data_IF_075450914714
#
_entry.id   IF_075450914714
#
_cell.length_a   1.000
_cell.length_b   1.000
_cell.length_c   1.000
_cell.angle_alpha   90.00
_cell.angle_beta   90.00
_cell.angle_gamma   90.00
#
_symmetry.space_group_name_H-M   'P 1'
#
loop_
_entity.id
_entity.type
_entity.pdbx_description
1 polymer ?
#
# COMPACT_ATOMS: atom_id res chain seq x y z
N UNK A 1 -5.33 14.25 -3.19
CA UNK A 1 -4.20 14.15 -2.38
C UNK A 1 -3.63 15.11 -1.82
N UNK A 2 -3.50 15.67 -0.72
CA UNK A 2 -3.33 16.50 0.18
C UNK A 2 -1.93 17.16 -0.06
N UNK A 3 -1.39 18.64 -0.31
CA UNK A 3 -0.06 18.83 -0.33
C UNK A 3 0.97 18.54 0.46
N UNK A 4 0.84 18.53 1.65
CA UNK A 4 1.90 17.92 2.66
C UNK A 4 2.66 15.80 2.06
N UNK A 5 1.15 15.17 1.83
CA UNK A 5 1.60 13.80 1.08
C UNK A 5 2.52 14.19 -0.06
N UNK A 6 1.93 14.93 -0.73
CA UNK A 6 3.05 15.49 -2.48
C UNK A 6 4.08 15.86 -2.37
N UNK A 7 4.48 16.81 -1.65
CA UNK A 7 6.13 17.64 -0.93
C UNK A 7 6.51 16.55 -0.03
N UNK A 8 6.37 15.20 0.46
CA UNK A 8 6.97 14.83 1.57
C UNK A 8 7.96 14.29 0.51
N UNK A 9 9.11 13.88 1.65
CA UNK A 9 9.98 13.04 0.50
C UNK A 9 10.24 11.47 1.53
N UNK A 10 9.24 11.38 2.46
CA UNK A 10 9.83 9.75 2.95
C UNK A 10 8.24 9.05 2.52
N UNK A 11 7.22 9.92 1.77
CA UNK A 11 6.02 9.24 1.05
C UNK A 11 6.45 8.70 -0.10
N UNK A 12 6.46 7.09 -0.23
CA UNK A 12 6.32 6.39 -0.80
C UNK A 12 5.04 5.83 -1.90
N UNK A 13 5.20 6.50 -2.98
CA UNK A 13 3.68 6.34 -4.52
C UNK A 13 3.83 5.32 -4.70
N UNK A 14 4.16 4.00 -4.15
CA UNK A 14 4.32 2.72 -4.68
C UNK A 14 3.97 1.62 -3.65
N UNK A 15 2.87 1.01 -3.79
CA UNK A 15 2.68 -0.40 -3.51
C UNK A 15 3.20 -1.65 -4.20
N UNK A 16 3.31 -3.04 -3.33
CA UNK A 16 3.43 -4.06 -4.80
C UNK A 16 2.40 -4.09 -5.46
N UNK A 17 1.00 -4.03 -4.61
CA UNK A 17 -0.26 -4.14 -5.59
C UNK A 17 -0.60 -2.68 -6.65
N UNK A 18 -0.94 -2.98 -8.04
CA UNK A 18 -0.51 -1.72 -9.07
C UNK A 18 -1.46 -2.66 -9.84
N UNK A 19 -2.28 -1.56 -10.54
CA UNK A 19 -3.15 -1.93 -11.76
C UNK A 19 -2.94 -1.14 -12.73
N UNK A 20 -2.89 -1.30 -13.84
CA UNK A 20 -2.91 -0.70 -15.51
C UNK A 20 -3.91 0.72 -14.81
N UNK A 21 -3.11 1.65 -15.12
CA UNK A 21 -3.68 3.00 -15.31
C UNK A 21 -5.18 3.33 -16.04
N UNK A 22 -5.63 3.66 -15.61
CA UNK A 22 -6.98 3.60 -16.71
C UNK A 22 -8.06 5.41 -17.15
N UNK A 23 -7.35 6.10 -16.34
CA UNK A 23 -7.37 7.54 -16.27
C UNK A 23 -6.53 8.01 -16.74
N UNK A 24 -6.52 9.84 -17.43
CA UNK A 24 -5.76 10.67 -18.16
C UNK A 24 -5.10 11.39 -17.14
N UNK A 25 -5.58 11.28 -15.41
CA UNK A 25 -5.06 12.16 -14.48
C UNK A 25 -3.30 11.78 -14.20
N UNK A 26 -2.57 12.82 -14.15
CA UNK A 26 -1.19 12.50 -13.65
C UNK A 26 -1.32 12.08 -12.05
N UNK A 27 0.16 11.31 -11.86
CA UNK A 27 0.02 10.40 -10.69
C UNK A 27 0.50 12.29 -9.80
N UNK A 28 -0.02 12.82 -8.92
CA UNK A 28 0.72 14.29 -8.36
C UNK A 28 2.01 14.35 -7.71
N UNK A 29 2.31 13.08 -7.46
CA UNK A 29 4.09 13.52 -7.45
C UNK A 29 5.03 13.28 -8.50
N UNK A 30 4.78 13.35 -9.52
CA UNK A 30 5.68 13.11 -10.72
C UNK A 30 5.92 14.32 -11.01
N UNK A 31 5.42 15.40 -10.80
CA UNK A 31 6.19 17.10 -11.23
C UNK A 31 7.05 17.20 -10.05
N UNK A 32 6.83 16.56 -9.12
CA UNK A 32 8.26 17.11 -7.22
C UNK A 32 9.32 16.04 -8.12
N UNK A 33 8.95 14.84 -8.34
CA UNK A 33 9.99 13.94 -8.78
C UNK A 33 10.77 14.61 -10.30
N UNK A 34 10.36 14.82 -11.20
CA UNK A 34 10.53 15.69 -12.09
C UNK A 34 11.55 17.08 -11.79
N UNK A 35 11.48 17.96 -11.01
CA UNK A 35 12.09 18.69 -10.39
C UNK A 35 13.43 18.31 -9.39
N UNK A 36 12.79 17.53 -8.71
CA UNK A 36 14.19 16.99 -8.46
C UNK A 36 14.79 15.94 -8.98
N UNK A 37 14.77 15.98 -10.36
CA UNK A 37 15.94 15.07 -10.98
C UNK A 37 16.69 16.24 -11.91
N UNK A 38 15.68 17.44 -12.11
CA UNK A 38 16.41 18.69 -12.95
C UNK A 38 17.46 19.31 -11.89
N UNK A 39 17.29 19.05 -10.58
CA UNK A 39 17.72 19.76 -9.31
C UNK A 39 19.05 18.99 -9.15
N UNK A 40 19.26 17.60 -9.50
CA UNK A 40 20.33 16.52 -9.49
C UNK A 40 21.02 16.85 -10.27
N UNK A 41 20.48 17.16 -11.68
CA UNK A 41 21.21 17.70 -12.98
C UNK A 41 21.98 18.62 -12.53
N UNK A 42 21.11 19.54 -12.53
CA UNK A 42 21.82 20.87 -12.03
C UNK A 42 23.39 20.81 -11.22
N UNK A 43 23.45 19.87 -10.06
CA UNK A 43 23.79 20.09 -9.25
C UNK A 43 25.51 18.93 -9.82
N UNK A 44 25.15 18.17 -10.69
CA UNK A 44 25.77 17.54 -10.70
C UNK A 44 27.09 18.11 -12.13
N UNK A 45 26.39 19.02 -12.76
CA UNK A 45 27.41 20.15 -13.98
C UNK A 45 28.20 21.33 -12.95
N UNK A 46 28.43 21.10 -11.35
CA UNK A 46 28.37 22.34 -10.55
C UNK A 46 29.93 21.72 -10.79
N UNK A 47 31.12 23.07 -10.73
CA UNK A 47 32.63 22.43 -11.02
C UNK A 47 33.17 21.68 -9.40
N UNK A 48 32.47 22.19 -8.26
CA UNK A 48 32.53 21.46 -6.52
C UNK A 48 32.07 20.60 -6.21
N UNK A 49 31.16 19.79 -7.11
CA UNK A 49 30.71 18.64 -6.75
C UNK A 49 31.22 17.23 -7.11
N UNK A 50 31.61 16.57 -6.29
CA UNK A 50 32.74 15.05 -5.94
C UNK A 50 32.02 14.36 -6.60
N UNK A 51 32.85 13.48 -7.14
CA UNK A 51 33.22 12.46 -8.02
C UNK A 51 31.66 11.23 -7.32
N UNK A 52 31.84 11.01 -5.57
CA UNK A 52 31.22 10.16 -5.47
C UNK A 52 29.72 10.79 -4.89
N UNK A 53 29.49 11.63 -5.12
CA UNK A 53 27.72 13.02 -5.25
C UNK A 53 28.02 12.41 -6.27
N UNK A 54 28.18 12.45 -7.44
CA UNK A 54 27.60 12.33 -8.77
C UNK A 54 27.36 11.38 -9.02
N UNK A 55 28.24 10.15 -8.70
CA UNK A 55 27.34 8.73 -8.51
C UNK A 55 26.29 8.58 -7.72
N UNK A 56 26.13 9.10 -6.71
CA UNK A 56 24.85 9.29 -6.23
C UNK A 56 23.71 9.71 -6.55
N UNK A 57 23.75 11.36 -7.09
CA UNK A 57 23.10 11.44 -8.09
C UNK A 57 22.83 10.84 -9.35
N UNK A 58 23.13 10.61 -9.73
CA UNK A 58 23.07 9.32 -11.27
C UNK A 58 22.43 8.38 -10.84
N UNK A 59 22.84 7.53 -9.83
CA UNK A 59 21.37 6.45 -9.12
C UNK A 59 20.55 7.07 -8.77
N UNK A 60 20.26 8.30 -8.20
CA UNK A 60 19.10 9.03 -7.57
C UNK A 60 18.06 9.04 -8.98
N UNK A 61 18.76 10.05 -9.78
CA UNK A 61 17.75 10.22 -11.02
C UNK A 61 17.24 8.63 -11.83
N UNK A 62 18.11 7.61 -11.88
CA UNK A 62 17.97 6.43 -12.41
C UNK A 62 16.49 6.09 -11.92
N UNK A 63 16.71 6.03 -10.33
CA UNK A 63 15.37 5.77 -9.50
C UNK A 63 14.63 6.50 -9.71
N UNK A 64 14.55 7.64 -9.62
CA UNK A 64 13.09 8.68 -9.75
C UNK A 64 12.78 8.12 -10.98
N UNK A 65 13.37 8.28 -12.31
CA UNK A 65 12.66 7.97 -13.73
C UNK A 65 12.25 6.91 -13.64
N UNK A 66 13.01 5.65 -13.03
CA UNK A 66 12.12 4.30 -12.98
C UNK A 66 10.63 4.20 -12.86
N UNK A 67 10.84 4.95 -10.97
CA UNK A 67 9.15 5.19 -10.49
C UNK A 67 8.32 5.98 -11.32
N UNK A 68 8.76 7.25 -11.93
CA UNK A 68 8.09 8.40 -13.07
C UNK A 68 7.34 7.30 -14.10
N UNK A 69 7.82 6.82 -14.57
CA UNK A 69 7.57 5.78 -15.77
C UNK A 69 6.21 4.48 -14.81
N UNK A 70 6.73 3.83 -13.93
CA UNK A 70 6.24 3.31 -13.35
C UNK A 70 4.39 4.35 -12.75
N UNK A 71 4.52 5.65 -12.34
CA UNK A 71 3.44 6.24 -12.01
C UNK A 71 2.56 6.60 -13.29
N UNK A 72 3.08 7.07 -14.55
CA UNK A 72 2.69 7.00 -16.02
C UNK A 72 1.80 5.76 -16.22
N UNK A 73 2.39 4.52 -15.94
CA UNK A 73 2.14 3.19 -16.77
C UNK A 73 0.95 2.56 -15.61
N UNK A 74 1.14 3.12 -14.22
CA UNK A 74 0.36 1.60 -13.58
C UNK A 74 -0.52 3.17 -12.12
N UNK A 75 -1.53 2.31 -11.59
CA UNK A 75 -1.93 2.75 -10.64
C UNK A 75 -1.48 2.17 -8.80
N UNK A 76 -1.67 2.58 -7.94
CA UNK A 76 -1.05 2.42 -6.75
C UNK A 76 -2.28 2.82 -5.61
N UNK A 77 -2.27 1.43 -4.42
CA UNK A 77 -3.31 1.59 -3.42
C UNK A 77 -2.46 2.82 -2.88
N UNK A 78 -3.75 4.07 -2.46
CA UNK A 78 -3.64 4.78 -1.28
C UNK A 78 -3.40 5.03 0.03
N UNK A 79 -2.38 5.03 0.54
CA UNK A 79 -2.50 4.50 2.54
C UNK A 79 -3.23 5.00 3.11
N UNK A 80 -3.77 6.38 3.04
CA UNK A 80 -4.62 6.55 3.54
C UNK A 80 -6.32 6.51 3.21
N UNK A 81 -6.54 5.94 2.18
CA UNK A 81 -7.79 6.01 1.41
C UNK A 81 -8.09 4.23 1.31
N UNK A 82 -7.11 3.52 0.83
CA UNK A 82 -7.11 1.87 0.78
C UNK A 82 -7.23 0.53 2.01
N UNK A 83 -7.59 0.51 2.18
CA UNK A 83 -7.63 -0.92 3.16
C UNK A 83 -6.55 -2.02 2.81
N UNK A 84 -5.76 -1.97 3.22
CA UNK A 84 -4.15 -3.32 2.92
C UNK A 84 -3.97 -3.42 3.97
N UNK A 85 -3.01 -4.74 4.08
CA UNK A 85 -2.25 -5.18 5.00
C UNK A 85 -1.12 -5.65 4.18
N UNK A 86 0.54 -5.38 5.04
CA UNK A 86 1.71 -5.14 4.72
C UNK A 86 2.34 -6.54 4.77
N UNK A 87 2.66 -7.88 4.31
CA UNK A 87 3.42 -9.08 4.11
C UNK A 87 4.77 -8.91 3.98
N UNK A 88 5.42 -9.32 5.36
CA UNK A 88 7.21 -9.43 5.31
C UNK A 88 7.42 -10.52 3.74
N UNK A 89 8.31 -9.27 3.13
CA UNK A 89 8.57 -10.10 1.88
C UNK A 89 9.32 -11.38 1.83
N UNK A 90 10.04 -11.84 3.16
CA UNK A 90 10.33 -13.03 2.58
C UNK A 90 9.28 -14.24 2.39
N UNK A 91 8.24 -13.70 3.06
CA UNK A 91 7.19 -14.69 3.60
C UNK A 91 6.53 -14.88 1.56
N UNK A 92 6.39 -13.21 1.09
CA UNK A 92 5.64 -13.11 0.37
C UNK A 92 6.24 -13.61 -1.06
N UNK A 93 7.77 -13.50 -1.32
CA UNK A 93 8.67 -14.23 -2.10
C UNK A 93 8.83 -15.67 -2.06
N UNK A 94 8.32 -16.48 -1.31
CA UNK A 94 8.65 -17.45 -0.82
C UNK A 94 7.99 -18.45 -2.37
N UNK A 95 8.03 -19.22 -3.08
CA UNK A 95 7.83 -19.54 -4.07
C UNK A 95 7.61 -21.41 -3.69
N UNK A 96 8.53 -21.89 -3.24
CA UNK A 96 8.21 -23.29 -2.25
C UNK A 96 6.54 -23.80 -1.92
N UNK A 97 6.32 -22.84 -0.67
CA UNK A 97 4.87 -22.79 0.12
C UNK A 97 3.71 -22.73 -1.35
N UNK A 98 3.31 -23.50 -1.43
CA UNK A 98 1.69 -23.47 -2.25
C UNK A 98 0.63 -22.25 -1.70
N UNK A 99 0.98 -22.23 -0.55
CA UNK A 99 -0.13 -21.53 0.57
C UNK A 99 0.52 -20.06 0.90
N UNK A 100 1.73 -19.39 -0.09
CA UNK A 100 2.08 -18.17 0.69
C UNK A 100 1.32 -17.57 -0.24
N UNK A 101 1.19 -16.25 0.84
CA UNK A 101 0.26 -14.93 0.19
C UNK A 101 0.87 -14.20 -1.53
N UNK A 102 -0.02 -13.89 -1.79
CA UNK A 102 0.22 -13.33 -3.22
C UNK A 102 0.00 -11.68 -3.13
N UNK A 103 0.47 -10.65 -3.66
CA UNK A 103 0.21 -9.24 -3.43
C UNK A 103 -1.28 -9.57 -4.04
N UNK A 104 -2.39 -8.86 -3.83
CA UNK A 104 -3.54 -8.73 -4.05
C UNK A 104 -4.44 -10.24 -3.62
N UNK A 105 -4.18 -10.89 -2.67
CA UNK A 105 -5.00 -12.03 -2.55
C UNK A 105 -5.62 -11.09 -1.27
N UNK A 106 -7.46 -11.56 -0.91
CA UNK A 106 -8.11 -11.28 0.03
C UNK A 106 -7.33 -11.55 1.39
N UNK A 107 -7.84 -10.80 2.28
CA UNK A 107 -7.09 -10.67 3.82
C UNK A 107 -8.37 -9.70 4.92
N UNK A 108 -7.94 -10.33 5.93
CA UNK A 108 -9.48 -9.74 6.94
C UNK A 108 -8.44 -8.92 8.03
N UNK A 109 -8.38 -7.70 8.57
CA UNK A 109 -8.06 -7.55 9.96
C UNK A 109 -8.91 -7.80 10.77
N UNK A 110 -8.60 -8.83 11.78
CA UNK A 110 -10.17 -8.67 13.42
C UNK A 110 -9.17 -8.13 14.13
N UNK A 111 -10.13 -6.93 14.80
CA UNK A 111 -9.66 -5.98 16.05
C UNK A 111 -11.00 -6.07 16.84
N UNK A 112 -11.04 -7.39 18.13
CA UNK A 112 -12.13 -7.28 19.09
C UNK A 112 -12.93 -8.27 18.37
N UNK A 113 -14.24 -7.91 18.18
CA UNK A 113 -15.25 -8.12 17.12
C UNK A 113 -15.66 -7.95 15.80
N UNK A 114 -15.17 -7.17 15.21
CA UNK A 114 -14.50 -6.02 14.14
C UNK A 114 -13.48 -7.06 12.93
N UNK A 115 -14.15 -7.53 11.94
CA UNK A 115 -13.69 -8.19 11.09
C UNK A 115 -13.38 -6.68 9.66
N UNK A 116 -12.28 -6.23 9.53
CA UNK A 116 -11.80 -5.41 8.41
C UNK A 116 -11.40 -6.04 7.11
N UNK A 117 -12.62 -5.95 5.58
CA UNK A 117 -11.63 -6.54 5.13
C UNK A 117 -10.38 -5.88 4.49
N UNK A 118 -9.68 -6.54 3.32
CA UNK A 118 -8.78 -5.81 2.97
C UNK A 118 -8.08 -6.44 1.77
N UNK A 119 -6.80 -6.13 1.56
CA UNK A 119 -6.07 -6.75 0.44
C UNK A 119 -4.52 -6.90 0.88
N UNK A 120 -3.87 -8.15 0.50
CA UNK A 120 -2.34 -7.80 0.43
C UNK A 120 -1.59 -7.15 -0.38
N UNK A 121 -1.55 -5.45 0.06
CA UNK A 121 -1.48 -4.51 -0.50
C UNK A 121 -0.01 -4.31 -0.62
N UNK A 122 1.16 -4.59 0.03
CA UNK A 122 2.40 -4.39 0.10
C UNK A 122 3.72 -5.44 0.43
N UNK A 123 4.75 -5.52 0.39
CA UNK A 123 5.98 -6.17 0.78
C UNK A 123 6.40 -5.36 1.60
N UNK A 124 6.83 -6.47 3.64
CA UNK A 124 7.59 -5.20 4.45
C UNK A 124 8.41 -5.81 4.61
N UNK A 125 9.53 -5.13 5.53
CA UNK A 125 10.54 -5.69 6.25
C UNK A 125 10.56 -6.97 6.57
N UNK A 126 11.37 -8.27 6.42
CA UNK A 126 11.22 -9.44 6.52
C UNK A 126 11.43 -9.97 8.02
N UNK A 127 11.43 -8.74 8.96
CA UNK A 127 11.66 -8.89 10.43
C UNK A 127 10.29 -8.57 11.08
N UNK A 128 9.49 -8.01 10.38
CA UNK A 128 8.22 -7.37 11.13
C UNK A 128 6.94 -7.95 10.47
N UNK A 129 5.94 -8.04 11.03
CA UNK A 129 4.63 -8.23 10.80
C UNK A 129 3.82 -7.17 11.73
N UNK A 130 2.27 -7.52 11.19
CA UNK A 130 1.79 -6.07 11.67
C UNK A 130 1.59 -4.67 11.09
N UNK A 131 1.79 -4.76 9.81
CA UNK A 131 1.94 -3.64 9.12
C UNK A 131 0.61 -3.68 8.28
N UNK A 132 0.20 -2.63 7.52
CA UNK A 132 -1.03 -2.26 6.72
C UNK A 132 -1.53 -0.60 6.50
N UNK A 133 -1.86 -0.10 6.33
CA UNK A 133 -2.56 0.99 5.27
C UNK A 133 -2.49 2.22 6.73
N UNK A 134 -2.58 3.46 6.59
CA UNK A 134 -2.77 4.47 7.70
C UNK A 134 -4.50 4.06 7.88
N UNK A 135 -5.44 4.41 6.74
CA UNK A 135 -6.92 3.35 6.62
C UNK A 135 -7.28 3.23 7.22
N UNK A 136 -6.78 1.65 7.57
CA UNK A 136 -6.75 0.53 8.48
C UNK A 136 -6.44 1.36 10.16
N UNK A 137 -5.82 1.55 9.86
CA UNK A 137 -4.78 1.90 11.98
C UNK A 137 -6.29 3.35 12.14
N UNK A 138 -6.53 4.09 10.79
CA UNK A 138 -7.34 5.03 11.73
C UNK A 138 -8.72 4.84 12.03
N UNK A 139 -9.21 3.80 11.09
CA UNK A 139 -10.79 3.17 11.60
C UNK A 139 -10.25 2.28 12.96
N UNK A 140 -9.75 1.41 12.95
CA UNK A 140 -9.05 1.11 14.63
C UNK A 140 -8.92 2.38 15.44
N UNK A 141 -8.20 3.32 15.40
CA UNK A 141 -8.04 4.29 16.19
C UNK A 141 -7.53 5.25 15.29
N UNK A 142 -8.47 7.07 15.82
CA UNK A 142 -8.50 7.58 14.71
C UNK A 142 -7.39 8.46 15.21
N UNK A 143 -6.74 8.42 16.30
CA UNK A 143 -5.61 9.27 16.73
C UNK A 143 -4.02 8.49 16.25
N UNK A 144 -4.31 7.42 15.28
CA UNK A 144 -3.33 6.98 14.60
C UNK A 144 -2.58 7.81 13.17
N UNK A 145 -1.41 7.45 13.27
CA UNK A 145 -0.86 8.25 12.04
C UNK A 145 0.67 7.51 11.84
N UNK A 146 1.43 7.60 10.78
CA UNK A 146 2.77 6.95 10.15
C UNK A 146 3.81 7.05 11.78
N UNK A 147 3.39 7.87 12.48
CA UNK A 147 4.28 7.86 14.00
C UNK A 147 3.60 6.96 15.16
N UNK A 148 2.43 7.31 15.35
CA UNK A 148 1.32 6.69 16.12
C UNK A 148 0.66 5.40 16.02
N UNK A 149 1.72 4.05 16.51
CA UNK A 149 0.39 3.03 15.80
C UNK A 149 -0.76 2.66 16.75
N UNK A 150 -1.75 2.38 15.89
CA UNK A 150 -3.22 2.02 16.59
C UNK A 150 -3.20 1.60 17.90
N UNK A 151 -2.60 -0.19 17.79
CA UNK A 151 -2.68 -0.75 18.98
C UNK A 151 -1.13 -0.75 19.50
N UNK A 152 -0.74 -1.23 20.95
CA UNK A 152 -0.01 -1.93 20.90
C UNK A 152 0.12 -3.37 21.55
N UNK A 153 -0.36 -4.07 22.04
CA UNK A 153 -0.79 -4.90 22.48
C UNK A 153 -1.42 -6.30 21.33
N UNK A 154 -1.35 -7.36 21.92
CA UNK A 154 -1.18 -8.61 20.44
C UNK A 154 -2.90 -8.90 20.22
N UNK A 155 -3.93 -7.88 20.06
CA UNK A 155 -5.12 -8.22 20.36
C UNK A 155 -5.87 -7.91 18.44
N UNK A 156 -4.34 -7.98 17.56
CA UNK A 156 -4.93 -7.95 16.26
C UNK A 156 -4.96 -8.89 15.37
N UNK A 157 -5.38 -9.54 14.43
CA UNK A 157 -5.45 -10.73 13.60
C UNK A 157 -5.39 -10.21 12.13
N UNK A 158 -4.60 -10.92 11.60
CA UNK A 158 -4.41 -10.98 10.03
C UNK A 158 -4.91 -11.94 9.37
N UNK A 159 -5.74 -12.40 8.72
CA UNK A 159 -6.25 -13.44 7.83
C UNK A 159 -6.23 -13.04 6.90
N UNK A 160 -5.02 -14.08 6.32
CA UNK A 160 -4.93 -13.72 4.73
C UNK A 160 -5.54 -14.75 3.96
N UNK A 161 -6.39 -15.09 2.75
CA UNK A 161 -6.61 -16.42 2.05
C UNK A 161 -6.15 -16.47 0.79
N UNK A 162 -4.79 -16.85 0.41
CA UNK A 162 -3.50 -16.98 -0.63
C UNK A 162 -4.86 -17.39 -1.81
N UNK A 163 -3.94 -17.33 -2.92
CA UNK A 163 -4.54 -17.09 -4.31
C UNK A 163 -6.20 -17.09 -4.83
N UNK A 164 -6.50 -16.05 -3.76
CA UNK A 164 -7.86 -15.36 -3.58
C UNK A 164 -8.00 -14.27 -4.82
N UNK A 165 -6.40 -13.76 -5.11
CA UNK A 165 -6.22 -12.49 -5.71
C UNK A 165 -7.17 -12.16 -6.81
N UNK A 166 -7.86 -10.79 -7.14
CA UNK A 166 -8.35 -10.68 -8.39
C UNK A 166 -7.54 -10.84 -9.65
N UNK A 167 -7.44 -11.28 -10.86
CA UNK A 167 -7.02 -11.18 -11.86
C UNK A 167 -8.02 -10.90 -13.61
N UNK A 168 -7.79 -9.80 -13.93
CA UNK A 168 -6.49 -8.71 -13.82
C UNK A 168 -6.74 -7.73 -12.25
N UNK A 169 -5.86 -7.26 -11.74
CA UNK A 169 -5.94 -6.62 -10.68
C UNK A 169 -6.26 -5.22 -11.22
N UNK A 170 -7.54 -4.51 -10.22
CA UNK A 170 -8.54 -3.58 -10.55
C UNK A 170 -7.93 -2.09 -9.50
N UNK A 171 -9.11 -0.96 -10.13
CA UNK A 171 -8.71 -0.54 -8.58
C UNK A 171 -9.92 -0.87 -7.47
N UNK A 172 -9.59 -0.26 -6.53
CA UNK A 172 -10.18 -0.55 -5.15
C UNK A 172 -11.46 -0.31 -5.65
N UNK A 173 -12.90 -1.55 -5.11
CA UNK A 173 -14.18 -1.97 -5.07
C UNK A 173 -13.94 -2.22 -4.03
N UNK A 174 -14.41 -1.55 -3.29
CA UNK A 174 -14.55 -1.81 -1.33
C UNK A 174 -16.01 -2.67 -1.37
N UNK A 175 -17.49 -2.68 -1.81
CA UNK A 175 -18.23 -3.30 -2.10
C UNK A 175 -17.98 -4.54 -2.45
N UNK A 176 -16.60 -4.90 -3.76
CA UNK A 176 -16.39 -6.24 -3.76
C UNK A 176 -15.62 -7.19 -3.06
N UNK A 177 -14.94 -6.22 -2.42
CA UNK A 177 -13.87 -6.67 -1.29
C UNK A 177 -14.80 -7.14 -0.16
N UNK A 178 -15.81 -6.57 -0.24
CA UNK A 178 -16.36 -6.35 1.25
C UNK A 178 -17.07 -8.03 1.18
N UNK A 179 -18.25 -8.35 -0.40
CA UNK A 179 -18.18 -9.40 -0.61
C UNK A 179 -17.15 -10.72 -0.69
N UNK A 180 -16.46 -10.32 -1.68
CA UNK A 180 -15.12 -11.48 -1.52
C UNK A 180 -14.74 -11.84 -0.31
N UNK A 181 -14.44 -10.94 1.04
CA UNK A 181 -14.45 -11.46 2.42
C UNK A 181 -15.65 -11.86 3.17
N UNK A 182 -16.58 -11.75 2.89
CA UNK A 182 -18.00 -12.47 3.87
C UNK A 182 -17.90 -13.92 3.01
N UNK A 183 -17.89 -13.89 1.92
CA UNK A 183 -17.69 -15.47 1.21
C UNK A 183 -16.40 -16.13 1.39
N UNK A 184 -15.57 -15.79 1.96
CA UNK A 184 -14.26 -16.63 2.10
C UNK A 184 -14.47 -16.48 3.86
N UNK A 185 -15.28 -15.83 4.51
CA UNK A 185 -15.42 -16.15 6.04
C UNK A 185 -16.04 -17.21 6.10
N UNK A 186 -17.02 -17.04 5.49
CA UNK A 186 -18.29 -18.52 5.75
C UNK A 186 -17.48 -19.42 4.83
N UNK A 187 -16.80 -19.70 4.01
CA UNK A 187 -16.38 -21.03 3.63
C UNK A 187 -15.30 -21.50 4.40
N UNK A 188 -14.61 -20.43 5.64
CA UNK A 188 -13.69 -21.12 6.87
C UNK A 188 -14.48 -21.07 8.08
N UNK A 189 -16.11 -20.84 8.27
CA UNK A 189 -16.62 -21.58 9.55
C UNK A 189 -17.44 -20.07 9.72
N UNK A 190 -17.45 -18.84 8.76
CA UNK A 190 -18.88 -17.94 9.19
C UNK A 190 -18.06 -17.34 10.40
N UNK A 191 -19.12 -16.13 10.79
CA UNK A 191 -19.07 -14.99 11.77
C UNK A 191 -19.28 -15.28 13.31
N UNK A 192 -18.19 -15.59 14.35
CA UNK A 192 -18.72 -15.59 15.40
C UNK A 192 -20.11 -14.71 15.94
N UNK A 193 -20.83 -14.94 17.07
CA UNK A 193 -21.97 -14.75 17.81
C UNK A 193 -20.96 -13.06 18.11
N UNK A 194 -22.31 -12.24 17.58
CA UNK A 194 -21.69 -10.64 17.74
C UNK A 194 -20.51 -10.14 17.27
N UNK A 195 -20.15 -10.61 16.26
CA UNK A 195 -18.76 -10.41 15.01
C UNK A 195 -19.82 -9.95 14.12
N UNK A 196 -19.14 -8.90 13.38
CA UNK A 196 -19.47 -7.75 12.25
C UNK A 196 -18.74 -7.40 11.20
N UNK A 197 -18.98 -7.94 9.70
CA UNK A 197 -18.29 -7.61 9.04
C UNK A 197 -18.25 -5.97 8.90
N UNK A 198 -17.21 -5.40 8.19
CA UNK A 198 -16.70 -3.67 8.54
C UNK A 198 -17.22 -3.56 6.60
N UNK A 199 -17.95 -2.61 6.19
CA UNK A 199 -18.25 -2.11 5.03
C UNK A 199 -17.11 -0.14 5.23
N UNK A 200 -16.46 -0.87 4.95
CA UNK A 200 -15.40 0.72 4.45
C UNK A 200 -16.51 2.25 3.15
N UNK A 201 -16.37 3.01 3.15
CA UNK A 201 -16.80 3.86 2.85
C UNK A 201 -15.59 4.64 2.12
N UNK A 202 -16.03 4.50 0.84
CA UNK A 202 -14.86 5.67 -0.28
C UNK A 202 -14.98 7.14 0.10
N UNK A 203 -13.58 7.20 0.33
CA UNK A 203 -13.36 8.50 1.44
C UNK A 203 -12.93 9.60 -0.22
N UNK A 204 -12.56 9.07 -1.65
CA UNK A 204 -12.22 9.49 -2.65
C UNK A 204 -13.03 10.34 -3.43
N UNK A 205 -14.31 9.81 -3.37
CA UNK A 205 -15.64 9.98 -4.05
C UNK A 205 -16.38 11.03 -3.48
N UNK A 206 -16.21 11.53 -1.81
CA UNK A 206 -16.65 12.53 -1.06
C UNK A 206 -15.98 13.98 -1.08
N UNK A 207 -14.48 14.14 -2.38
CA UNK A 207 -13.90 15.47 -2.85
C UNK A 207 -14.47 16.18 -3.75
#
# INVERSE_FOLDING_TARGET
MPGEIVNSTNYQPFTSYRWRKKGTVPNPMIEGWEKRIGKARSEIGESNTTEDRKTWLQGRIKMLQTGIADMKYASFLIAEYDPFVVIPANILTDRQDPYAPNVGDFAIVVYGRRLFPAIVGDAGPSFKVGEASLRMAREINPDASPYRRPVSDLTVTYLVFPRTADDPKGAPDYGHWGKRCAELVEAVGGLGPGAELHEWKDLLSGE
#
